data_IF_915853298055
#
_entry.id   IF_915853298055
#
_cell.length_a   1.000
_cell.length_b   1.000
_cell.length_c   1.000
_cell.angle_alpha   90.00
_cell.angle_beta   90.00
_cell.angle_gamma   90.00
#
_symmetry.space_group_name_H-M   'P 1'
#
loop_
_entity.id
_entity.type
_entity.pdbx_description
1 polymer ?
#
# COMPACT_ATOMS: atom_id res chain seq x y z
N UNK A 1 6.65 2.82 30.33
CA UNK A 1 6.49 1.77 29.00
C UNK A 1 7.07 2.15 27.84
N UNK A 2 7.67 0.67 27.66
CA UNK A 2 8.68 0.79 26.25
C UNK A 2 7.28 0.95 24.67
N UNK A 3 7.67 1.67 24.22
CA UNK A 3 6.68 1.91 22.51
C UNK A 3 7.04 0.60 21.88
N UNK A 4 5.68 -0.59 21.68
CA UNK A 4 6.19 -1.37 20.87
C UNK A 4 6.83 -1.41 19.63
N UNK A 5 8.05 -2.21 19.45
CA UNK A 5 9.20 -2.14 18.57
C UNK A 5 8.80 -2.38 17.58
N UNK A 6 8.66 -2.20 16.21
CA UNK A 6 8.29 -3.03 15.20
C UNK A 6 9.40 -3.96 14.65
N UNK A 7 9.00 -4.61 14.10
CA UNK A 7 10.19 -5.77 13.71
C UNK A 7 9.90 -5.70 12.23
N UNK A 8 11.16 -5.17 11.25
CA UNK A 8 10.96 -5.49 10.24
C UNK A 8 11.90 -6.49 9.36
N UNK A 9 11.92 -7.25 8.29
CA UNK A 9 12.43 -7.71 7.37
C UNK A 9 13.08 -6.98 6.35
N UNK A 10 14.14 -7.15 6.24
CA UNK A 10 14.68 -6.02 4.77
C UNK A 10 16.04 -6.78 4.46
N UNK A 11 15.27 -7.23 2.90
CA UNK A 11 16.05 -8.77 1.95
C UNK A 11 16.56 -7.63 0.65
N UNK A 12 17.74 -7.70 0.36
CA UNK A 12 18.67 -6.32 -0.26
C UNK A 12 19.67 -6.94 -0.14
N UNK A 13 20.33 -7.53 -1.07
CA UNK A 13 21.53 -7.85 -1.91
C UNK A 13 22.66 -6.52 -1.48
N UNK A 14 22.57 -5.62 -2.20
CA UNK A 14 23.75 -4.47 -2.17
C UNK A 14 23.61 -3.84 -0.37
N UNK A 15 24.77 -4.51 -0.24
CA UNK A 15 25.16 -3.76 0.98
C UNK A 15 25.31 -2.40 1.78
N UNK A 16 25.10 -1.29 0.32
CA UNK A 16 25.18 -0.32 0.89
C UNK A 16 23.96 0.49 1.21
N UNK A 17 23.04 -0.29 0.37
CA UNK A 17 21.89 0.42 0.77
C UNK A 17 21.18 -0.65 1.91
N UNK A 18 21.22 -1.66 1.91
CA UNK A 18 20.91 -2.52 3.31
C UNK A 18 21.30 -1.81 4.49
N UNK A 19 22.72 -1.32 4.65
CA UNK A 19 23.51 -0.65 5.62
C UNK A 19 22.19 0.75 5.77
N UNK A 20 22.13 1.62 4.79
CA UNK A 20 21.56 2.68 5.04
C UNK A 20 20.30 2.38 5.59
N UNK A 21 19.43 1.84 4.97
CA UNK A 21 17.90 1.17 5.42
C UNK A 21 17.74 0.78 6.79
N UNK A 22 18.89 0.06 6.68
CA UNK A 22 18.98 -0.50 8.42
C UNK A 22 19.09 0.59 9.64
N UNK A 23 20.17 1.56 8.98
CA UNK A 23 20.33 2.61 10.18
C UNK A 23 19.14 3.40 10.79
N UNK A 24 18.36 3.81 9.32
CA UNK A 24 17.09 4.91 9.12
C UNK A 24 16.37 3.88 9.80
N UNK A 25 16.12 2.88 9.84
CA UNK A 25 15.17 2.27 10.54
C UNK A 25 15.24 1.85 11.95
N UNK A 26 16.18 1.54 12.57
CA UNK A 26 17.09 1.88 13.83
C UNK A 26 16.44 2.76 14.92
N UNK A 27 17.05 4.11 13.78
CA UNK A 27 17.34 5.53 14.23
C UNK A 27 15.84 5.82 14.79
N UNK A 28 14.52 4.68 14.17
CA UNK A 28 13.34 5.33 14.55
C UNK A 28 12.97 4.14 15.75
N UNK A 29 13.58 3.25 16.08
CA UNK A 29 13.41 2.56 17.40
C UNK A 29 12.97 1.35 16.71
N UNK A 30 13.04 0.85 15.42
CA UNK A 30 12.54 -0.49 14.73
C UNK A 30 13.68 -1.63 15.03
N UNK A 31 12.84 -2.73 15.27
CA UNK A 31 14.13 -3.56 14.94
C UNK A 31 14.09 -4.41 13.31
N UNK A 32 15.76 -4.62 13.00
CA UNK A 32 15.29 -4.75 11.59
C UNK A 32 16.11 -6.17 11.41
N UNK A 33 15.54 -7.34 10.62
CA UNK A 33 16.37 -8.52 10.53
C UNK A 33 16.78 -8.48 8.93
N UNK A 34 18.21 -8.58 8.17
CA UNK A 34 18.69 -8.46 7.36
C UNK A 34 18.62 -10.03 6.54
N UNK A 35 18.66 -9.87 5.63
CA UNK A 35 18.51 -10.72 4.59
C UNK A 35 19.04 -10.87 2.87
N UNK A 36 20.27 -11.26 2.63
CA UNK A 36 21.04 -10.86 1.40
C UNK A 36 20.43 -11.51 0.20
N UNK A 37 19.49 -12.50 0.26
CA UNK A 37 18.87 -13.09 -0.47
C UNK A 37 17.62 -13.15 -0.70
N UNK A 38 16.49 -13.98 -1.53
CA UNK A 38 15.17 -14.28 -1.41
C UNK A 38 15.06 -15.44 -0.38
N UNK A 39 15.54 -16.12 -0.46
CA UNK A 39 15.63 -17.35 0.58
C UNK A 39 15.68 -17.56 1.76
N UNK A 40 16.68 -16.68 2.50
CA UNK A 40 16.82 -15.70 3.44
C UNK A 40 15.78 -15.16 4.23
N UNK A 41 15.30 -14.25 3.47
CA UNK A 41 14.32 -13.35 3.32
C UNK A 41 12.94 -13.66 3.98
N UNK A 42 12.86 -14.97 3.15
CA UNK A 42 11.79 -16.22 3.40
C UNK A 42 11.73 -16.71 4.75
N UNK A 43 12.69 -17.19 4.78
CA UNK A 43 12.79 -18.21 6.13
C UNK A 43 13.02 -16.96 7.41
N UNK A 44 13.44 -15.54 7.20
CA UNK A 44 13.43 -14.59 8.30
C UNK A 44 11.90 -14.48 8.12
N UNK A 45 11.03 -14.41 7.50
CA UNK A 45 9.65 -13.30 7.25
C UNK A 45 8.98 -14.57 8.71
N UNK A 46 9.02 -15.75 7.64
CA UNK A 46 8.31 -17.22 8.48
C UNK A 46 9.17 -17.04 9.67
N UNK A 47 10.49 -16.88 10.98
CA UNK A 47 10.48 -16.88 11.45
C UNK A 47 10.30 -16.15 12.85
N UNK A 48 10.56 -14.86 12.57
CA UNK A 48 10.78 -12.99 13.11
C UNK A 48 9.10 -12.93 12.82
N UNK A 49 8.28 -13.35 12.23
CA UNK A 49 6.79 -12.76 11.88
C UNK A 49 7.17 -11.60 12.23
N UNK A 50 7.56 -10.90 11.44
CA UNK A 50 7.83 -9.37 10.90
C UNK A 50 6.39 -8.20 11.22
N UNK A 51 6.78 -7.45 11.49
CA UNK A 51 5.54 -6.05 11.13
C UNK A 51 5.57 -5.62 9.72
N UNK A 52 6.69 -5.31 8.85
CA UNK A 52 6.75 -5.47 7.54
C UNK A 52 8.03 -6.05 6.92
N UNK A 53 7.67 -6.13 5.71
CA UNK A 53 8.90 -6.72 4.71
C UNK A 53 8.83 -5.73 3.69
N UNK A 54 10.66 -5.13 3.98
CA UNK A 54 11.00 -4.78 2.60
C UNK A 54 11.52 -5.25 1.44
N UNK A 55 11.94 -5.91 0.34
CA UNK A 55 12.53 -6.40 -0.70
C UNK A 55 13.05 -5.73 -1.43
N UNK A 56 14.15 -5.85 -2.30
CA UNK A 56 14.28 -5.74 -3.38
C UNK A 56 13.80 -6.90 -4.88
N UNK A 57 13.65 -6.20 -5.86
CA UNK A 57 13.52 -7.38 -7.46
C UNK A 57 14.70 -7.68 -7.37
N UNK A 58 15.60 -7.32 -7.72
CA UNK A 58 17.15 -7.77 -8.04
C UNK A 58 17.75 -8.97 -6.98
N UNK A 59 17.64 -9.49 -6.34
CA UNK A 59 18.11 -10.50 -5.86
C UNK A 59 18.84 -11.31 -6.59
N UNK A 60 20.12 -12.18 -5.98
CA UNK A 60 21.23 -12.78 -6.76
C UNK A 60 20.15 -14.58 -6.67
N UNK A 61 19.29 -15.07 -6.18
CA UNK A 61 18.57 -16.14 -6.32
C UNK A 61 17.94 -16.41 -6.58
N UNK A 62 16.69 -15.30 -6.94
CA UNK A 62 15.54 -15.38 -7.39
C UNK A 62 15.05 -14.04 -7.67
N UNK A 63 13.71 -13.51 -8.32
CA UNK A 63 13.07 -12.61 -8.76
C UNK A 63 12.58 -12.30 -7.32
N UNK A 64 12.64 -11.41 -6.45
CA UNK A 64 11.54 -10.78 -5.45
C UNK A 64 10.53 -10.74 -5.54
N UNK A 65 9.87 -10.46 -7.20
CA UNK A 65 8.39 -10.51 -7.64
C UNK A 65 7.59 -12.43 -6.98
N UNK A 66 8.97 -12.92 -7.02
CA UNK A 66 8.82 -14.57 -6.56
C UNK A 66 8.46 -14.76 -5.19
N UNK A 67 9.52 -14.02 -4.52
CA UNK A 67 9.34 -13.57 -3.08
C UNK A 67 8.15 -13.33 -2.67
N UNK A 68 7.51 -12.33 -3.23
CA UNK A 68 6.37 -11.59 -2.83
C UNK A 68 5.19 -12.68 -3.04
N UNK A 69 4.79 -13.55 -4.38
CA UNK A 69 4.12 -14.44 -4.30
C UNK A 69 4.29 -15.24 -3.17
N UNK A 70 5.74 -15.71 -2.87
CA UNK A 70 5.56 -17.24 -1.87
C UNK A 70 5.26 -16.35 -0.73
N UNK A 71 5.33 -15.17 -0.26
CA UNK A 71 5.07 -14.76 1.02
C UNK A 71 3.65 -14.72 1.71
N UNK A 72 2.55 -14.11 0.07
CA UNK A 72 1.17 -13.96 0.00
C UNK A 72 0.35 -15.48 -0.12
N UNK A 73 1.34 -16.74 0.10
CA UNK A 73 1.05 -17.77 -0.15
C UNK A 73 0.95 -18.06 1.78
N UNK A 74 1.10 -17.12 2.61
CA UNK A 74 0.89 -17.47 3.75
C UNK A 74 0.78 -16.68 5.32
N UNK A 75 0.89 -15.60 4.81
CA UNK A 75 1.19 -13.75 5.40
C UNK A 75 0.04 -12.85 4.52
N UNK A 76 -0.30 -11.76 5.28
CA UNK A 76 -0.78 -10.73 5.14
C UNK A 76 0.62 -9.08 5.36
N UNK A 77 1.11 -10.01 5.21
CA UNK A 77 2.43 -8.53 6.35
C UNK A 77 2.62 -8.00 5.16
N UNK A 78 2.50 -6.25 5.49
CA UNK A 78 2.78 -5.50 4.43
C UNK A 78 4.20 -5.75 3.68
N UNK A 79 4.25 -5.56 2.61
CA UNK A 79 5.27 -5.71 1.60
C UNK A 79 5.93 -3.82 0.81
N UNK A 80 6.59 -3.82 0.93
CA UNK A 80 6.92 -2.34 -0.13
C UNK A 80 8.55 -2.94 -0.39
N UNK A 81 8.38 -2.32 -2.05
CA UNK A 81 9.45 -2.99 -3.02
C UNK A 81 10.08 -1.69 -2.85
N UNK A 82 11.72 -1.92 -2.65
CA UNK A 82 12.56 -1.13 -2.71
C UNK A 82 13.58 -1.42 -4.02
N UNK A 83 13.14 -0.98 -5.80
CA UNK A 83 13.93 -1.18 -6.60
C UNK A 83 14.48 -0.32 -7.67
N UNK A 84 15.51 -0.71 -8.17
CA UNK A 84 16.17 0.28 -9.37
C UNK A 84 15.31 0.39 -10.60
N UNK A 85 14.28 -1.08 -10.40
CA UNK A 85 13.30 -0.99 -11.90
C UNK A 85 12.48 0.06 -12.11
N UNK A 86 12.37 0.84 -13.15
CA UNK A 86 12.11 1.87 -13.29
C UNK A 86 10.58 2.08 -14.19
N UNK A 87 10.22 0.49 -15.23
CA UNK A 87 9.61 0.22 -16.16
C UNK A 87 7.56 0.47 -15.63
N UNK A 88 6.93 1.20 -15.98
CA UNK A 88 5.70 0.70 -15.07
C UNK A 88 4.90 -0.69 -15.02
N UNK A 89 5.18 -1.28 -16.18
CA UNK A 89 4.87 -3.13 -15.95
C UNK A 89 5.52 -3.46 -14.91
N UNK A 90 7.12 -3.56 -14.97
CA UNK A 90 7.56 -4.30 -13.51
C UNK A 90 6.89 -3.69 -12.15
N UNK A 91 6.71 -1.84 -12.11
CA UNK A 91 5.91 -1.66 -10.76
C UNK A 91 4.52 -2.35 -10.53
N UNK A 92 3.77 -2.63 -11.34
CA UNK A 92 2.25 -3.43 -11.69
C UNK A 92 1.88 -4.36 -11.74
N UNK A 93 3.28 -5.20 -12.03
CA UNK A 93 3.61 -6.43 -11.83
C UNK A 93 3.75 -7.33 -10.63
N UNK A 94 4.71 -6.03 -9.77
CA UNK A 94 5.34 -6.52 -8.45
C UNK A 94 4.09 -6.12 -7.48
N UNK A 95 2.78 -4.84 -7.56
CA UNK A 95 1.84 -5.04 -6.70
C UNK A 95 0.84 -5.69 -6.96
N UNK A 96 0.47 -6.62 -8.28
CA UNK A 96 -1.14 -7.77 -8.83
C UNK A 96 0.35 -8.74 -8.25
N UNK A 97 1.95 -8.90 -7.84
CA UNK A 97 1.89 -10.14 -7.11
C UNK A 97 1.45 -9.87 -5.63
N UNK A 98 1.05 -9.32 -4.75
CA UNK A 98 0.59 -8.67 -3.87
C UNK A 98 1.61 -7.69 -3.21
N UNK A 99 2.32 -6.80 -3.51
CA UNK A 99 3.01 -5.88 -3.30
C UNK A 99 2.19 -4.94 -2.39
N UNK A 100 2.42 -4.36 -1.17
CA UNK A 100 1.31 -2.99 -0.58
C UNK A 100 2.21 -1.44 -1.60
N UNK A 101 3.24 -1.41 -1.32
CA UNK A 101 3.77 -0.50 -2.35
C UNK A 101 5.26 -0.58 -3.20
N UNK A 102 5.45 0.96 -3.61
CA UNK A 102 6.57 0.47 -4.48
C UNK A 102 7.40 1.57 -4.60
N UNK A 103 8.50 1.54 -4.19
CA UNK A 103 9.87 2.56 -4.14
C UNK A 103 10.97 2.46 -4.79
N UNK A 104 10.94 3.57 -6.19
CA UNK A 104 12.10 3.38 -7.00
C UNK A 104 13.62 3.88 -6.39
N UNK A 105 14.62 3.50 -6.28
CA UNK A 105 15.68 3.96 -6.17
C UNK A 105 16.45 5.31 -7.19
N UNK A 106 17.02 6.04 -6.85
CA UNK A 106 17.42 6.55 -5.80
C UNK A 106 16.14 6.99 -4.81
N UNK A 107 16.15 6.73 -3.38
CA UNK A 107 15.33 7.63 -2.99
C UNK A 107 15.75 7.93 -1.62
N UNK A 108 14.66 9.06 -0.97
CA UNK A 108 15.16 9.54 0.14
C UNK A 108 14.53 8.37 1.77
N UNK A 109 15.66 8.92 2.75
CA UNK A 109 14.68 8.25 4.31
C UNK A 109 13.10 9.03 4.34
N UNK A 110 12.77 10.35 4.24
CA UNK A 110 11.46 10.80 4.28
C UNK A 110 10.58 10.10 4.05
N UNK A 111 11.35 9.98 2.68
CA UNK A 111 9.94 9.37 1.80
C UNK A 111 9.73 7.40 2.17
N UNK A 112 10.62 7.27 2.47
CA UNK A 112 10.97 5.52 2.85
C UNK A 112 9.95 5.47 4.27
N UNK A 113 10.32 6.38 5.31
CA UNK A 113 10.15 6.26 6.38
C UNK A 113 8.36 7.00 6.46
N UNK A 114 7.92 7.67 5.58
CA UNK A 114 6.39 8.04 5.67
C UNK A 114 5.66 6.74 5.13
N UNK A 115 6.24 5.97 3.99
CA UNK A 115 5.62 4.94 3.44
C UNK A 115 5.35 3.67 4.46
N UNK A 116 6.63 3.61 5.43
CA UNK A 116 6.33 2.78 6.22
C UNK A 116 5.29 3.12 7.41
N UNK A 117 5.44 4.00 8.06
CA UNK A 117 4.50 4.55 9.02
C UNK A 117 2.99 4.59 8.67
N UNK A 118 2.75 4.85 7.33
CA UNK A 118 1.66 4.32 6.95
C UNK A 118 0.85 2.81 6.96
N UNK A 119 2.00 2.14 6.73
CA UNK A 119 1.28 0.87 6.70
C UNK A 119 1.66 0.06 7.62
N UNK A 120 2.12 0.49 8.47
CA UNK A 120 2.09 -0.09 10.49
C UNK A 120 1.15 1.05 10.82
N UNK A 121 0.93 1.74 10.73
CA UNK A 121 -0.65 2.56 11.27
C UNK A 121 -1.63 1.52 10.91
N UNK A 122 -1.54 1.50 9.51
CA UNK A 122 -3.09 0.61 9.01
C UNK A 122 -3.12 -0.63 9.98
N UNK A 123 -1.70 -1.24 10.17
CA UNK A 123 -1.93 -3.08 11.08
C UNK A 123 -2.40 -2.41 12.23
N UNK A 124 -1.74 -1.56 12.81
CA UNK A 124 -2.37 -1.19 14.17
C UNK A 124 -4.07 -1.46 14.45
N UNK A 125 -4.47 -0.56 13.42
CA UNK A 125 -5.76 -0.25 13.31
C UNK A 125 -6.89 -1.37 13.08
N UNK A 126 -6.29 -2.02 12.01
CA UNK A 126 -6.81 -3.12 11.91
C UNK A 126 -6.99 -4.60 12.94
N UNK A 127 -6.19 -4.53 14.03
CA UNK A 127 -6.11 -5.31 15.04
C UNK A 127 -7.07 -4.49 16.13
N UNK A 128 -7.36 -3.61 16.29
CA UNK A 128 -8.17 -2.67 17.27
C UNK A 128 -9.24 -1.77 17.30
N UNK A 129 -9.74 -2.02 16.01
CA UNK A 129 -11.00 -1.56 15.49
C UNK A 129 -11.99 -2.21 15.01
N UNK A 130 -13.32 -1.67 16.38
CA UNK A 130 -14.77 -2.84 15.98
C UNK A 130 -15.21 -1.55 15.31
N UNK A 131 -14.86 -0.61 14.93
CA UNK A 131 -15.46 1.17 14.29
C UNK A 131 -15.39 0.73 12.49
N UNK A 132 -16.62 0.11 11.99
CA UNK A 132 -16.53 0.44 10.19
C UNK A 132 -16.36 2.09 9.89
N UNK A 133 -16.12 2.81 10.97
CA UNK A 133 -15.95 3.84 10.47
C UNK A 133 -14.75 4.92 10.16
N UNK A 134 -14.42 5.07 8.66
CA UNK A 134 -12.85 5.21 8.32
C UNK A 134 -13.42 7.05 7.72
N UNK A 135 -11.78 8.01 8.35
CA UNK A 135 -12.12 9.33 7.83
C UNK A 135 -10.88 9.57 7.24
N UNK A 136 -10.92 10.41 6.45
CA UNK A 136 -9.87 10.61 5.51
C UNK A 136 -10.30 12.98 5.22
N UNK A 137 -9.93 13.44 5.83
CA UNK A 137 -10.16 15.45 5.43
C UNK A 137 -11.76 15.44 6.47
N UNK A 138 -12.42 15.91 5.22
CA UNK A 138 -13.77 15.99 5.78
C UNK A 138 -14.85 15.00 5.87
N UNK A 139 -14.08 13.65 5.03
CA UNK A 139 -14.70 12.55 4.45
C UNK A 139 -15.12 11.24 5.84
N UNK A 140 -16.10 11.47 6.08
CA UNK A 140 -16.39 10.03 6.84
C UNK A 140 -17.19 8.89 5.94
N UNK A 141 -16.52 7.81 5.86
CA UNK A 141 -17.29 6.64 5.50
C UNK A 141 -17.07 5.29 6.64
N UNK A 142 -18.93 5.32 6.35
CA UNK A 142 -19.12 4.47 7.57
C UNK A 142 -19.52 2.88 6.35
N UNK A 143 -18.79 1.82 6.24
CA UNK A 143 -18.79 0.79 5.53
C UNK A 143 -19.60 -0.20 6.07
N UNK A 144 -20.58 -0.70 7.00
CA UNK A 144 -21.20 -0.93 7.90
C UNK A 144 -22.44 -0.31 7.32
N UNK A 145 -23.00 1.02 7.61
CA UNK A 145 -24.29 1.40 7.18
C UNK A 145 -24.43 1.80 5.94
N UNK A 146 -22.91 1.56 4.88
CA UNK A 146 -22.92 2.10 3.26
C UNK A 146 -23.16 3.74 3.27
N UNK A 147 -22.43 4.84 4.61
CA UNK A 147 -22.83 5.85 4.72
C UNK A 147 -21.67 7.03 4.31
N UNK A 148 -21.94 7.90 3.40
CA UNK A 148 -20.61 8.76 2.62
C UNK A 148 -20.84 10.04 3.60
N UNK A 149 -20.15 10.32 4.57
CA UNK A 149 -20.65 12.15 4.49
C UNK A 149 -19.00 12.92 4.21
N UNK A 150 -19.59 14.17 4.14
CA UNK A 150 -18.56 15.54 4.35
C UNK A 150 -18.93 16.29 4.46
N UNK A 151 -17.85 16.95 5.79
CA UNK A 151 -18.49 18.24 6.70
C UNK A 151 -19.89 17.96 7.59
N UNK A 152 -20.02 16.30 7.50
CA UNK A 152 -21.01 15.84 8.09
C UNK A 152 -22.58 15.74 7.75
N UNK A 153 -22.57 16.17 6.39
CA UNK A 153 -23.47 16.19 5.60
C UNK A 153 -23.64 14.90 4.60
N UNK A 154 -24.39 14.38 4.33
CA UNK A 154 -24.31 13.12 3.47
C UNK A 154 -24.06 13.20 1.59
N UNK A 155 -23.22 12.75 1.49
CA UNK A 155 -22.63 12.56 0.15
C UNK A 155 -23.14 11.52 -0.85
N UNK A 156 -24.27 11.65 -2.10
CA UNK A 156 -24.92 10.95 -2.53
C UNK A 156 -23.62 10.19 -3.52
N UNK A 157 -23.75 8.52 -3.22
CA UNK A 157 -23.01 7.90 -4.46
C UNK A 157 -23.62 7.20 -4.93
N UNK A 158 -23.14 6.79 -6.35
CA UNK A 158 -24.05 5.85 -7.23
C UNK A 158 -23.28 4.37 -6.56
N UNK A 159 -24.14 2.99 -7.24
CA UNK A 159 -23.31 2.23 -6.17
C UNK A 159 -22.27 1.52 -7.15
N UNK A 160 -21.55 2.05 -8.07
CA UNK A 160 -20.64 1.96 -8.82
C UNK A 160 -19.46 2.92 -8.07
N UNK A 161 -19.50 4.14 -7.84
CA UNK A 161 -18.92 5.17 -6.86
C UNK A 161 -18.53 4.34 -5.24
N UNK A 162 -19.44 3.59 -4.78
CA UNK A 162 -19.46 3.14 -3.50
C UNK A 162 -18.26 2.44 -3.77
N UNK A 163 -18.78 1.02 -4.32
CA UNK A 163 -17.92 0.27 -4.34
C UNK A 163 -16.24 0.59 -4.64
N UNK A 164 -16.32 1.55 -5.33
CA UNK A 164 -14.65 2.07 -5.94
C UNK A 164 -14.38 2.86 -4.48
N UNK A 165 -15.14 3.21 -3.73
CA UNK A 165 -14.21 3.87 -2.76
C UNK A 165 -14.35 2.92 -1.66
N UNK A 166 -15.33 2.32 -1.67
CA UNK A 166 -15.21 1.12 -0.21
C UNK A 166 -13.94 -0.01 -0.95
N UNK A 167 -13.62 -0.77 -1.97
CA UNK A 167 -12.27 -0.69 -2.37
C UNK A 167 -11.15 0.18 -1.88
N UNK A 168 -11.52 1.44 -2.43
CA UNK A 168 -9.80 2.30 -1.46
C UNK A 168 -9.37 2.44 0.01
N UNK A 169 -11.04 2.59 0.81
CA UNK A 169 -10.78 2.49 1.96
C UNK A 169 -10.46 1.06 2.52
N UNK A 170 -10.70 -0.07 2.41
CA UNK A 170 -10.52 -1.01 2.56
C UNK A 170 -8.80 -1.22 2.46
N UNK A 171 -8.18 -0.84 1.28
CA UNK A 171 -6.61 -1.06 1.26
C UNK A 171 -6.15 0.48 1.12
N UNK A 172 -6.63 1.32 1.93
CA UNK A 172 -5.87 2.62 1.81
C UNK A 172 -4.40 2.58 2.49
N UNK A 173 -3.74 3.62 2.17
CA UNK A 173 -2.03 3.33 2.19
C UNK A 173 -1.87 2.42 1.06
N UNK A 174 -2.15 1.77 0.50
CA UNK A 174 -1.52 1.04 -0.20
C UNK A 174 -2.18 1.41 -2.00
N UNK A 175 -1.39 1.13 -2.74
CA UNK A 175 -1.25 1.57 -4.02
C UNK A 175 -2.13 0.16 -4.90
N UNK A 176 -3.26 0.39 -5.24
CA UNK A 176 -4.35 -0.50 -6.00
C UNK A 176 -3.82 -0.06 -7.37
N UNK A 177 -3.32 -0.95 -8.55
CA UNK A 177 -3.25 -0.89 -9.57
C UNK A 177 -4.52 -0.56 -10.81
N UNK A 178 -4.82 -0.52 -11.65
CA UNK A 178 -5.97 -0.11 -12.36
C UNK A 178 -6.30 -1.87 -12.70
N UNK A 179 -5.98 -2.59 -12.75
CA UNK A 179 -6.25 -3.83 -13.23
C UNK A 179 -7.13 -4.08 -11.73
N UNK A 180 -6.46 -4.19 -10.37
CA UNK A 180 -7.11 -4.78 -9.58
C UNK A 180 -8.67 -3.69 -9.42
N UNK A 181 -8.30 -2.27 -9.40
CA UNK A 181 -9.60 -1.84 -9.10
C UNK A 181 -10.35 -2.40 -10.02
N UNK A 182 -10.44 -2.34 -11.56
CA UNK A 182 -11.87 -2.91 -12.48
C UNK A 182 -12.11 -4.19 -12.21
N UNK A 183 -11.20 -5.11 -11.82
CA UNK A 183 -11.46 -6.27 -11.24
C UNK A 183 -12.49 -6.46 -10.42
N UNK A 184 -11.67 -5.78 -9.35
CA UNK A 184 -13.06 -5.66 -7.71
C UNK A 184 -14.42 -4.90 -7.92
N UNK A 185 -14.24 -3.87 -8.71
CA UNK A 185 -15.41 -2.90 -8.90
C UNK A 185 -16.46 -3.29 -10.08
N UNK A 186 -16.03 -3.66 -11.37
CA UNK A 186 -16.49 -4.36 -12.17
C UNK A 186 -16.75 -5.76 -12.41
N UNK A 187 -15.62 -6.70 -12.41
CA UNK A 187 -15.70 -7.93 -12.85
C UNK A 187 -14.32 -7.48 -13.69
N UNK A 188 -14.04 -9.14 -13.68
CA UNK A 188 -12.75 -9.97 -14.35
C UNK A 188 -13.09 -9.59 -15.81
N UNK A 189 -14.13 -9.46 -16.65
CA UNK A 189 -14.45 -9.30 -17.75
C UNK A 189 -14.49 -7.58 -18.28
N UNK A 190 -13.97 -6.81 -17.41
CA UNK A 190 -13.77 -4.83 -17.72
C UNK A 190 -12.61 -4.91 -17.20
N UNK A 191 -11.37 -5.74 -17.19
CA UNK A 191 -10.34 -5.24 -17.12
C UNK A 191 -9.14 -4.19 -17.56
N UNK A 192 -9.63 -4.43 -19.35
CA UNK A 192 -9.23 -4.11 -20.34
C UNK A 192 -9.17 -2.65 -20.44
N UNK A 193 -10.39 -2.13 -19.54
CA UNK A 193 -11.17 -0.96 -20.14
C UNK A 193 -10.98 0.42 -19.05
N UNK A 194 -9.67 0.97 -18.82
CA UNK A 194 -8.98 2.03 -17.42
C UNK A 194 -10.09 3.35 -18.11
N UNK A 195 -10.70 3.57 -19.31
CA UNK A 195 -11.00 4.78 -19.62
C UNK A 195 -12.51 5.05 -18.57
N UNK A 196 -13.17 3.85 -17.79
CA UNK A 196 -14.27 4.12 -16.90
C UNK A 196 -13.51 4.13 -15.81
N UNK A 197 -12.85 3.77 -15.45
CA UNK A 197 -12.05 3.75 -13.87
C UNK A 197 -11.63 5.47 -13.77
N UNK A 198 -11.48 5.59 -14.86
CA UNK A 198 -10.56 7.72 -14.52
C UNK A 198 -11.71 8.44 -14.34
N UNK A 199 -12.88 7.93 -15.55
CA UNK A 199 -14.62 8.56 -15.08
C UNK A 199 -14.97 8.76 -13.26
N UNK A 200 -14.68 7.49 -13.39
CA UNK A 200 -15.26 7.15 -11.80
C UNK A 200 -14.65 7.96 -10.89
N UNK A 201 -12.88 7.79 -11.10
CA UNK A 201 -12.09 8.56 -10.43
C UNK A 201 -12.52 10.05 -10.13
N UNK A 202 -12.65 10.67 -11.24
CA UNK A 202 -12.91 11.91 -11.32
C UNK A 202 -14.27 12.43 -10.67
N UNK A 203 -15.37 11.64 -10.92
CA UNK A 203 -16.57 11.67 -10.04
C UNK A 203 -16.79 11.78 -8.32
N UNK A 204 -15.36 10.89 -8.07
CA UNK A 204 -15.80 10.62 -6.41
C UNK A 204 -14.57 11.65 -5.87
N UNK A 205 -13.61 12.11 -6.38
CA UNK A 205 -13.10 13.85 -6.60
C UNK A 205 -13.56 14.81 -6.61
N UNK A 206 -14.44 14.68 -7.17
CA UNK A 206 -15.58 15.89 -7.18
C UNK A 206 -16.58 16.27 -6.18
N UNK A 207 -17.03 14.74 -5.58
CA UNK A 207 -17.41 14.83 -4.26
C UNK A 207 -16.90 14.90 -3.05
N UNK A 208 -15.92 13.92 -3.26
CA UNK A 208 -15.30 13.84 -1.86
C UNK A 208 -13.87 15.20 -1.78
N UNK A 209 -13.34 15.51 -2.43
CA UNK A 209 -11.75 15.90 -2.57
C UNK A 209 -12.35 17.52 -2.38
N UNK A 210 -11.49 18.46 -1.83
CA UNK A 210 -11.78 20.16 -1.62
C UNK A 210 -11.26 20.83 -2.94
N UNK A 211 -10.21 19.95 -3.42
CA UNK A 211 -10.17 20.58 -5.35
C UNK A 211 -10.01 18.80 -5.90
N UNK A 212 -10.88 18.46 -6.82
CA UNK A 212 -10.84 17.46 -7.43
C UNK A 212 -9.38 17.90 -8.51
N UNK A 213 -8.97 18.53 -8.57
CA UNK A 213 -7.96 18.72 -10.05
C UNK A 213 -6.91 18.99 -9.49
N UNK A 214 -6.58 18.94 -7.57
CA UNK A 214 -5.46 19.01 -6.87
C UNK A 214 -5.84 17.92 -5.51
N UNK A 215 -6.02 16.88 -6.09
CA UNK A 215 -6.53 15.62 -4.97
C UNK A 215 -5.35 15.61 -3.94
N UNK A 216 -5.93 15.67 -2.72
CA UNK A 216 -5.23 15.56 -1.55
C UNK A 216 -4.87 13.81 -1.22
N UNK A 217 -6.30 13.75 -1.09
CA UNK A 217 -6.39 11.87 -0.77
C UNK A 217 -6.52 10.81 -1.33
N UNK A 218 -7.58 10.77 -2.55
CA UNK A 218 -6.94 10.21 -3.78
C UNK A 218 -5.94 10.21 -4.91
N UNK A 219 -4.79 9.90 -4.20
CA UNK A 219 -3.74 10.48 -5.12
C UNK A 219 -3.34 9.35 -6.32
N UNK A 220 -3.51 9.91 -7.63
CA UNK A 220 -3.20 9.21 -8.94
C UNK A 220 -1.29 8.72 -8.75
N UNK A 221 -1.12 7.32 -8.71
CA UNK A 221 -0.02 6.81 -8.89
C UNK A 221 0.32 6.43 -10.69
N UNK A 222 0.78 7.63 -11.00
CA UNK A 222 1.18 7.70 -12.70
C UNK A 222 1.33 6.37 -13.50
N UNK A 223 0.70 6.16 -14.32
CA UNK A 223 0.72 4.85 -14.99
C UNK A 223 0.60 3.40 -14.35
N UNK A 224 0.49 3.90 -13.10
CA UNK A 224 -0.11 2.72 -12.21
C UNK A 224 -1.54 2.02 -11.50
N UNK A 225 -1.97 3.27 -11.01
CA UNK A 225 -3.80 3.35 -9.92
C UNK A 225 -3.73 4.30 -9.43
N UNK A 226 -3.88 4.39 -8.29
CA UNK A 226 -4.74 5.01 -7.41
C UNK A 226 -4.40 4.62 -6.05
N UNK A 227 -4.10 5.31 -5.04
CA UNK A 227 -3.89 5.35 -3.52
C UNK A 227 -5.01 6.19 -2.98
N UNK A 228 -5.44 5.86 -1.66
CA UNK A 228 -6.56 6.81 -0.97
C UNK A 228 -5.64 6.81 0.10
N UNK A 229 -4.88 8.16 0.61
CA UNK A 229 -4.12 8.40 1.84
C UNK A 229 -4.79 9.28 3.03
N UNK A 230 -3.57 9.97 4.10
CA UNK A 230 -4.46 10.40 4.93
C UNK A 230 -5.89 9.88 5.96
N UNK A 231 -5.56 8.62 5.87
CA UNK A 231 -7.04 7.80 6.70
C UNK A 231 -6.40 7.54 8.38
N UNK A 232 -7.66 8.19 8.76
CA UNK A 232 -7.41 7.97 10.51
C UNK A 232 -8.97 7.03 10.84
#
# INVERSE_FOLDING_TARGET
>A
LSEPSFTVVLIEDEKQIRRFVRVSLEAQGMTVHEAENGQQGLVAAATRKPDLVIVDLGLPDTDGIDVIRELRGWTDVPVIVLSARTQEEEKVAALDAGADDYLTKPFGVSELMARIRAHLRRRNQAAGSETPVVTFGDVSVDLALRRVTKNGENVHLTPIEYRLLATLVRDAGRVLTHRHLLREVWGPSHVESPHYLRIYMAHLRQKLERDAAQPEHIVTETGVGYRLVGVS
#
